data_IF_857166344799
#
_entry.id   IF_857166344799
#
_cell.length_a   1.000
_cell.length_b   1.000
_cell.length_c   1.000
_cell.angle_alpha   90.00
_cell.angle_beta   90.00
_cell.angle_gamma   90.00
#
_symmetry.space_group_name_H-M   'P 1'
#
loop_
_entity.id
_entity.type
_entity.pdbx_description
1 polymer ?
#
# COMPACT_ATOMS: atom_id res chain seq x y z
N UNK A 1 2.34 -10.86 -11.49
CA UNK A 1 1.70 -10.59 -12.72
C UNK A 1 2.78 -10.55 -13.60
N UNK A 2 2.28 -11.14 -14.82
CA UNK A 2 3.16 -11.58 -16.32
C UNK A 2 5.11 -12.27 -16.08
N UNK A 3 4.54 -13.04 -14.67
CA UNK A 3 5.95 -13.38 -14.24
C UNK A 3 6.81 -12.69 -13.36
N UNK A 4 6.69 -11.65 -13.01
CA UNK A 4 7.29 -10.72 -12.08
C UNK A 4 6.44 -11.11 -10.47
N UNK A 5 7.69 -10.88 -9.55
CA UNK A 5 6.97 -11.17 -8.18
C UNK A 5 6.70 -9.19 -7.80
N UNK A 6 5.23 -8.71 -7.62
CA UNK A 6 5.59 -7.31 -7.42
C UNK A 6 5.52 -7.43 -5.77
N UNK A 7 5.35 -6.26 -5.30
CA UNK A 7 5.34 -5.69 -3.90
C UNK A 7 3.73 -5.44 -3.95
N UNK A 8 2.66 -5.58 -3.91
CA UNK A 8 1.55 -5.64 -3.75
C UNK A 8 1.13 -4.11 -3.52
N UNK A 9 0.19 -3.62 -4.19
CA UNK A 9 -0.07 -2.12 -3.29
C UNK A 9 -0.29 -1.68 -2.38
N UNK A 10 -1.02 -2.81 -1.54
CA UNK A 10 -1.82 -2.41 -0.36
C UNK A 10 -0.59 -2.82 0.64
N UNK A 11 0.56 -3.32 0.19
CA UNK A 11 2.06 -3.29 1.19
C UNK A 11 2.56 -1.59 1.57
N UNK A 12 2.18 -0.81 0.34
CA UNK A 12 2.89 0.93 0.45
C UNK A 12 2.12 1.51 1.36
N UNK A 13 0.66 0.90 1.23
CA UNK A 13 -0.29 1.53 2.81
C UNK A 13 0.12 0.81 3.94
N UNK A 14 0.37 -0.27 4.33
CA UNK A 14 0.80 -0.62 5.42
C UNK A 14 2.09 -0.19 5.72
N UNK A 15 3.12 0.27 4.79
CA UNK A 15 4.18 0.78 5.21
C UNK A 15 3.92 2.21 5.88
N UNK A 16 3.27 3.32 5.06
CA UNK A 16 3.15 4.46 5.18
C UNK A 16 2.46 4.68 6.20
N UNK A 17 1.35 3.65 6.36
CA UNK A 17 0.61 3.46 8.10
C UNK A 17 1.52 3.93 8.94
N UNK A 18 1.93 2.49 8.97
CA UNK A 18 3.16 1.99 10.18
C UNK A 18 4.30 3.36 10.97
N UNK A 19 4.56 4.03 9.38
CA UNK A 19 5.51 5.33 9.31
C UNK A 19 4.45 6.51 10.27
N UNK A 20 3.34 6.65 9.73
CA UNK A 20 2.89 7.35 9.96
C UNK A 20 2.38 7.66 11.60
N UNK A 21 1.77 6.56 12.46
CA UNK A 21 1.48 5.92 13.79
C UNK A 21 3.04 6.71 14.61
N UNK A 22 3.85 6.43 14.32
CA UNK A 22 4.80 6.91 14.56
C UNK A 22 5.66 8.12 15.10
N UNK A 23 4.19 9.37 13.88
CA UNK A 23 4.65 11.07 14.11
C UNK A 23 3.28 11.11 14.65
N UNK A 24 2.49 10.32 14.99
CA UNK A 24 0.90 10.88 14.97
C UNK A 24 0.34 11.13 14.34
N UNK A 25 0.08 10.87 12.98
CA UNK A 25 -0.20 10.79 11.57
C UNK A 25 -0.70 9.29 11.11
N UNK A 26 -1.61 8.54 11.26
CA UNK A 26 -2.05 7.55 11.29
C UNK A 26 -3.23 7.13 10.19
N UNK A 27 -3.58 8.12 9.81
CA UNK A 27 -4.57 8.28 8.68
C UNK A 27 -3.78 8.79 6.93
N UNK A 28 -4.22 7.72 6.14
CA UNK A 28 -3.95 8.33 4.61
C UNK A 28 -4.42 8.94 3.90
N UNK A 29 -4.37 10.15 3.72
CA UNK A 29 -5.38 10.96 3.22
C UNK A 29 -5.52 10.61 1.73
N UNK A 30 -3.90 10.89 0.95
CA UNK A 30 -3.94 10.28 -0.35
C UNK A 30 -2.15 9.56 -0.43
N UNK A 31 -2.42 8.59 -1.22
CA UNK A 31 -1.57 6.84 -1.49
C UNK A 31 -1.11 7.65 -2.93
N UNK A 32 -0.64 8.03 -3.86
CA UNK A 32 0.16 8.04 -5.67
C UNK A 32 0.89 6.56 -5.40
N UNK A 33 0.81 5.56 -6.32
CA UNK A 33 1.74 5.10 -6.53
C UNK A 33 2.29 5.24 -7.96
N UNK A 34 3.57 5.14 -7.92
CA UNK A 34 4.27 6.13 -8.80
C UNK A 34 5.36 4.54 -10.28
N UNK A 35 5.53 3.56 -9.08
CA UNK A 35 6.45 2.85 -10.00
C UNK A 35 6.69 1.79 -9.10
N UNK A 36 5.93 0.52 -9.95
CA UNK A 36 6.27 -0.70 -9.09
C UNK A 36 7.30 -1.26 -8.38
N UNK A 37 7.32 -1.96 -7.23
CA UNK A 37 8.45 -2.44 -6.53
C UNK A 37 8.59 -4.51 -6.81
N UNK A 38 9.70 -4.58 -7.65
CA UNK A 38 9.88 -5.91 -8.53
C UNK A 38 10.38 -6.44 -7.31
N UNK A 39 10.09 -7.72 -6.36
CA UNK A 39 11.13 -8.75 -5.46
C UNK A 39 11.73 -9.12 -6.46
N UNK A 40 13.24 -8.85 -6.18
CA UNK A 40 14.28 -9.88 -6.60
C UNK A 40 14.39 -11.63 -6.29
N UNK A 41 14.23 -12.21 -7.32
CA UNK A 41 14.43 -13.91 -7.00
C UNK A 41 15.39 -14.20 -5.75
N UNK A 42 16.43 -13.19 -5.95
CA UNK A 42 17.61 -13.60 -4.68
C UNK A 42 18.15 -12.39 -3.98
N UNK A 43 18.53 -12.62 -3.08
CA UNK A 43 19.45 -10.61 -2.38
C UNK A 43 17.99 -10.35 -1.53
N UNK A 44 17.98 -8.87 -1.59
CA UNK A 44 16.89 -8.19 -1.10
C UNK A 44 16.70 -6.51 -1.35
N UNK A 45 16.03 -6.34 -0.84
CA UNK A 45 15.56 -4.64 -0.77
C UNK A 45 15.70 -3.71 -0.02
N UNK A 46 16.06 -2.75 -0.19
CA UNK A 46 16.53 -1.62 1.14
C UNK A 46 15.53 -0.68 0.74
N UNK A 47 14.44 -0.70 1.74
CA UNK A 47 13.02 0.00 2.01
C UNK A 47 13.34 1.80 2.55
N UNK A 48 12.83 2.66 2.29
CA UNK A 48 12.95 3.73 2.96
C UNK A 48 11.68 4.49 2.87
N UNK A 49 11.39 4.80 4.01
CA UNK A 49 10.04 6.00 4.49
C UNK A 49 10.99 7.20 4.59
N UNK A 50 10.06 8.02 4.41
CA UNK A 50 10.76 9.67 4.64
C UNK A 50 9.40 10.00 4.79
N UNK A 51 8.88 10.69 6.05
CA UNK A 51 7.91 11.26 6.46
C UNK A 51 8.45 13.09 6.83
N UNK A 52 7.52 13.76 6.43
CA UNK A 52 7.96 14.99 6.22
C UNK A 52 8.03 15.37 8.06
N UNK A 53 7.74 17.04 7.65
CA UNK A 53 7.60 17.89 8.76
C UNK A 53 5.80 18.14 8.79
N UNK A 54 5.28 18.99 9.68
CA UNK A 54 3.63 19.32 9.48
C UNK A 54 3.50 20.28 8.49
N UNK A 55 2.77 20.49 7.84
CA UNK A 55 2.37 20.93 7.05
C UNK A 55 1.72 22.39 7.50
N UNK A 56 1.21 23.58 6.82
CA UNK A 56 0.27 24.63 7.68
C UNK A 56 -1.18 23.51 7.70
N UNK A 57 -1.41 23.25 7.00
CA UNK A 57 -2.68 22.31 6.53
C UNK A 57 -2.88 21.28 7.65
N UNK A 58 -1.84 20.79 8.22
CA UNK A 58 -1.67 20.19 9.38
C UNK A 58 -1.33 18.23 8.98
N UNK A 59 -1.32 18.38 7.31
CA UNK A 59 -0.98 17.37 7.04
C UNK A 59 0.82 17.08 6.93
N UNK A 60 1.50 15.64 7.18
CA UNK A 60 2.73 15.57 6.50
C UNK A 60 3.29 14.38 5.39
N UNK A 61 3.93 15.32 4.24
CA UNK A 61 3.87 14.60 3.16
C UNK A 61 4.97 13.31 3.78
N UNK A 62 4.59 12.25 2.62
CA UNK A 62 5.10 10.89 3.00
C UNK A 62 5.60 10.15 1.23
N UNK A 63 6.85 9.31 1.38
CA UNK A 63 7.02 8.80 0.57
C UNK A 63 7.82 7.86 0.79
N UNK A 64 7.96 6.73 -0.26
CA UNK A 64 8.62 5.31 0.10
C UNK A 64 9.43 4.87 -0.87
N UNK A 65 10.63 4.73 -1.26
CA UNK A 65 11.61 4.54 -1.98
C UNK A 65 12.30 2.97 -1.44
N UNK A 66 12.75 2.20 -2.74
CA UNK A 66 13.49 1.52 -2.97
C UNK A 66 14.85 1.27 -3.59
N UNK A 67 15.95 0.29 -2.75
CA UNK A 67 17.09 0.05 -3.59
C UNK A 67 17.28 -1.47 -3.56
N UNK A 68 18.24 -1.76 -4.59
CA UNK A 68 18.84 -3.21 -4.44
C UNK A 68 19.69 -3.17 -3.21
N UNK A 69 19.71 -4.57 -2.06
CA UNK A 69 20.46 -4.29 -0.72
C UNK A 69 21.83 -4.84 -0.88
N UNK A 70 21.55 -5.37 -1.94
CA UNK A 70 23.75 -5.71 -2.37
C UNK A 70 24.53 -4.28 -3.42
N UNK A 71 23.30 -2.85 -3.17
CA UNK A 71 23.84 -2.28 -4.37
C UNK A 71 23.89 -0.47 -3.72
N UNK A 72 24.98 -0.60 -2.35
CA UNK A 72 24.88 0.29 -1.25
C UNK A 72 25.18 1.56 -1.54
N UNK A 73 25.62 1.84 -3.12
CA UNK A 73 25.56 3.34 -3.73
C UNK A 73 25.00 3.63 -4.96
N UNK A 74 23.59 2.12 -5.39
CA UNK A 74 22.86 2.42 -6.36
C UNK A 74 21.42 3.66 -6.03
N UNK A 75 21.14 3.89 -7.12
CA UNK A 75 19.83 4.92 -6.96
C UNK A 75 19.02 4.48 -6.02
N UNK A 76 18.05 5.28 -5.53
CA UNK A 76 16.67 4.94 -4.84
C UNK A 76 15.51 5.45 -5.98
N UNK A 77 14.92 4.53 -5.95
CA UNK A 77 13.88 4.30 -6.41
C UNK A 77 12.74 5.11 -5.81
N UNK A 78 11.23 5.98 -6.29
CA UNK A 78 10.29 6.06 -5.46
C UNK A 78 8.93 5.46 -6.08
N UNK A 79 8.49 4.72 -5.00
CA UNK A 79 7.55 4.25 -5.16
C UNK A 79 5.69 4.36 -5.16
N UNK A 80 5.85 5.08 -3.98
CA UNK A 80 4.63 5.90 -4.05
C UNK A 80 5.14 7.51 -3.19
N UNK A 81 4.25 8.11 -3.10
CA UNK A 81 4.41 9.33 -2.20
C UNK A 81 2.65 9.86 -1.97
N UNK A 82 2.88 10.76 -1.05
CA UNK A 82 1.60 10.75 -0.24
C UNK A 82 1.03 11.96 0.47
N UNK A 83 0.10 12.15 1.28
CA UNK A 83 -0.06 12.59 2.34
C UNK A 83 -0.73 12.03 3.81
N UNK A 84 -0.31 12.55 5.27
CA UNK A 84 -0.52 11.53 6.30
C UNK A 84 -1.46 12.67 6.89
N UNK A 85 -1.91 12.34 7.57
CA UNK A 85 -2.74 13.27 8.71
C UNK A 85 -3.45 12.74 9.92
N UNK A 86 -3.24 13.56 11.00
CA UNK A 86 -3.81 13.22 12.49
C UNK A 86 -5.27 12.68 12.40
N UNK A 87 -6.30 13.43 11.61
CA UNK A 87 -7.75 13.29 11.50
C UNK A 87 -8.40 12.48 10.65
N UNK A 88 -8.85 11.31 11.81
CA UNK A 88 -9.49 10.14 10.30
C UNK A 88 -11.14 11.01 10.14
N UNK A 89 -10.85 10.82 8.84
CA UNK A 89 -12.36 11.12 8.34
C UNK A 89 -13.45 10.17 8.23
N UNK A 90 -14.07 10.26 9.54
CA UNK A 90 -15.44 9.54 10.15
C UNK A 90 -16.18 9.37 9.04
N UNK A 91 -16.53 8.47 8.19
CA UNK A 91 -17.11 7.94 7.49
C UNK A 91 -17.87 6.92 8.26
N UNK A 92 -18.45 6.19 9.61
CA UNK A 92 -18.79 5.42 9.68
C UNK A 92 -19.49 4.53 8.71
N UNK A 93 -18.87 3.43 8.62
CA UNK A 93 -19.16 2.12 7.47
C UNK A 93 -20.56 1.69 7.74
N UNK A 94 -21.13 1.27 7.25
CA UNK A 94 -22.41 0.03 7.13
C UNK A 94 -22.31 -0.56 8.70
N UNK A 95 -23.47 -0.61 9.02
CA UNK A 95 -23.32 -1.90 10.37
C UNK A 95 -23.20 -3.34 10.00
N UNK A 96 -22.28 -3.92 10.62
CA UNK A 96 -22.00 -5.47 10.20
C UNK A 96 -22.88 -6.40 11.24
N UNK A 97 -23.80 -6.07 11.99
CA UNK A 97 -24.14 -6.53 12.87
C UNK A 97 -25.08 -7.96 12.40
N UNK A 98 -25.71 -7.82 11.16
CA UNK A 98 -26.83 -8.26 9.96
C UNK A 98 -25.38 -8.66 8.93
N UNK A 99 -24.77 -10.09 8.62
CA UNK A 99 -23.81 -10.27 7.80
C UNK A 99 -24.02 -11.80 7.89
N UNK A 100 -24.38 -12.20 5.82
CA UNK A 100 -24.07 -10.94 4.85
C UNK A 100 -25.56 -10.55 4.80
N UNK A 101 -25.48 -9.10 4.42
CA UNK A 101 -27.02 -8.37 4.35
C UNK A 101 -27.68 -9.08 3.85
N UNK A 102 -29.63 -8.78 4.12
CA UNK A 102 -30.77 -9.85 4.31
C UNK A 102 -30.75 -9.70 2.64
N UNK A 103 -30.69 -9.04 1.85
CA UNK A 103 -30.92 -8.64 0.02
C UNK A 103 -29.69 -9.24 -0.84
N UNK A 104 -28.71 -9.76 -0.08
CA UNK A 104 -27.11 -10.70 -0.80
C UNK A 104 -27.12 -12.20 -0.92
N UNK A 105 -27.15 -11.91 -2.21
CA UNK A 105 -27.09 -13.04 -3.36
C UNK A 105 -25.66 -13.29 -3.53
N UNK A 106 -25.36 -14.64 -2.47
CA UNK A 106 -24.32 -15.44 -2.83
C UNK A 106 -23.41 -15.77 -4.22
N UNK A 107 -22.23 -15.48 -4.70
CA UNK A 107 -21.30 -15.93 -5.49
C UNK A 107 -20.82 -16.97 -5.26
N UNK A 108 -20.66 -18.23 -6.52
CA UNK A 108 -19.84 -19.19 -6.98
C UNK A 108 -18.34 -18.82 -6.98
N UNK A 109 -17.59 -19.22 -5.72
CA UNK A 109 -16.15 -18.41 -6.42
C UNK A 109 -14.95 -19.83 -6.28
N UNK A 110 -15.78 -20.49 -7.02
CA UNK A 110 -15.17 -22.41 -7.31
C UNK A 110 -14.47 -21.55 -8.70
N UNK A 111 -12.78 -22.53 -9.09
CA UNK A 111 -12.49 -21.34 -10.40
C UNK A 111 -12.19 -20.06 -10.58
N UNK A 112 -12.32 -19.22 -9.77
CA UNK A 112 -12.07 -17.73 -9.65
C UNK A 112 -10.72 -17.48 -9.86
N UNK A 113 -9.76 -18.01 -8.52
CA UNK A 113 -8.44 -17.75 -8.50
C UNK A 113 -8.19 -18.54 -9.86
N UNK A 114 -8.27 -19.59 -10.45
CA UNK A 114 -7.54 -20.20 -11.23
C UNK A 114 -7.86 -19.70 -13.17
N UNK A 115 -9.10 -19.17 -12.51
CA UNK A 115 -9.35 -17.85 -13.79
C UNK A 115 -8.51 -16.31 -13.97
N UNK A 116 -8.05 -15.74 -12.37
CA UNK A 116 -7.44 -14.83 -12.27
C UNK A 116 -5.79 -14.93 -12.65
N UNK A 117 -5.60 -16.36 -12.76
CA UNK A 117 -4.12 -16.80 -12.96
C UNK A 117 -4.35 -16.66 -14.74
N UNK A 118 -5.30 -17.64 -15.36
CA UNK A 118 -4.98 -16.93 -16.85
C UNK A 118 -5.39 -16.03 -17.41
N UNK A 119 -5.90 -14.93 -16.72
CA UNK A 119 -5.65 -13.51 -17.29
C UNK A 119 -4.35 -13.16 -16.63
N UNK A 120 -3.33 -13.99 -16.32
CA UNK A 120 -2.33 -13.26 -15.49
C UNK A 120 -1.94 -12.60 -14.06
N UNK A 121 -2.98 -12.80 -13.74
CA UNK A 121 -3.03 -12.48 -12.12
C UNK A 121 -3.08 -13.25 -11.25
N UNK A 122 -1.51 -13.20 -10.83
CA UNK A 122 -1.25 -14.23 -9.89
C UNK A 122 0.02 -14.07 -9.30
#
# INVERSE_FOLDING_TARGET
VLGSVLLPGTAFVELVLYAGERVGCGFVEELTLQAPLVMPGRGGVSVQLSVGGPSVEGGRGVSVHSRSADDADGEWVRHATGVLSAAVGAGAGESLQEWPPRDAVGLDVAGFYEELFGRGVG
#
